data_IF_594073862620
#
_entry.id   IF_594073862620
#
_cell.length_a   1.000
_cell.length_b   1.000
_cell.length_c   1.000
_cell.angle_alpha   90.00
_cell.angle_beta   90.00
_cell.angle_gamma   90.00
#
_symmetry.space_group_name_H-M   'P 1'
#
loop_
_entity.id
_entity.type
_entity.pdbx_description
1 polymer ?
#
# COMPACT_ATOMS: atom_id res chain seq x y z
N UNK A 1 -0.62 13.22 -12.53
CA UNK A 1 -1.16 12.55 -11.18
C UNK A 1 -1.56 11.40 -11.11
N UNK A 2 -1.89 10.59 -10.41
CA UNK A 2 -2.40 9.00 -10.09
C UNK A 2 -3.96 9.10 -11.29
N UNK A 3 -4.52 9.89 -10.55
CA UNK A 3 -5.67 10.40 -11.15
C UNK A 3 -5.65 10.35 -12.21
N UNK A 4 -5.00 11.10 -12.97
CA UNK A 4 -4.94 11.80 -14.65
C UNK A 4 -4.02 10.48 -15.23
N UNK A 5 -3.47 9.14 -14.93
CA UNK A 5 -3.31 8.06 -15.42
C UNK A 5 -4.88 7.45 -15.86
N UNK A 6 -5.86 7.56 -15.16
CA UNK A 6 -6.98 6.67 -15.87
C UNK A 6 -7.18 6.41 -16.89
N UNK A 7 -7.07 7.80 -17.61
CA UNK A 7 -7.30 8.31 -19.39
C UNK A 7 -5.90 7.23 -20.15
N UNK A 8 -5.08 7.23 -19.45
CA UNK A 8 -3.84 6.63 -20.04
C UNK A 8 -4.06 4.72 -20.10
N UNK A 9 -4.06 4.80 -18.89
CA UNK A 9 -5.03 2.94 -18.68
C UNK A 9 -5.91 2.70 -19.53
N UNK A 10 -6.86 3.53 -19.90
CA UNK A 10 -8.11 3.14 -20.13
C UNK A 10 -8.05 2.89 -21.67
N UNK A 11 -6.81 3.41 -22.13
CA UNK A 11 -5.90 3.42 -23.55
C UNK A 11 -5.55 2.21 -23.87
N UNK A 12 -4.67 1.83 -22.86
CA UNK A 12 -3.61 0.23 -22.68
C UNK A 12 -4.80 -0.56 -22.63
N UNK A 13 -6.06 -0.32 -22.31
CA UNK A 13 -6.84 -1.70 -22.11
C UNK A 13 -7.83 -1.61 -22.99
N UNK A 14 -7.38 -1.03 -24.13
CA UNK A 14 -8.26 -0.90 -25.60
C UNK A 14 -9.76 -0.36 -25.30
N UNK A 15 -9.96 0.94 -24.24
CA UNK A 15 -11.45 1.40 -24.07
C UNK A 15 -12.43 0.69 -23.84
N UNK A 16 -11.75 -0.92 -23.20
CA UNK A 16 -13.09 -1.66 -22.99
C UNK A 16 -14.00 -0.82 -21.75
N UNK A 17 -15.39 -1.03 -21.72
CA UNK A 17 -16.59 -0.92 -20.61
C UNK A 17 -16.55 -2.39 -20.29
N UNK A 18 -16.38 -2.84 -19.02
CA UNK A 18 -16.76 -3.74 -18.27
C UNK A 18 -17.42 -2.75 -16.84
N UNK A 19 -18.06 -4.35 -15.97
CA UNK A 19 -19.43 -4.02 -15.35
C UNK A 19 -20.01 -2.82 -15.05
N UNK A 20 -20.97 -2.95 -15.92
CA UNK A 20 -22.10 -2.52 -16.47
C UNK A 20 -21.98 -0.74 -16.67
N UNK A 21 -20.49 -0.36 -16.79
CA UNK A 21 -20.42 1.07 -17.08
C UNK A 21 -20.42 1.50 -18.44
N UNK A 22 -20.88 2.75 -18.40
CA UNK A 22 -20.33 3.94 -19.55
C UNK A 22 -18.98 4.14 -20.01
N UNK A 23 -18.01 3.72 -19.16
CA UNK A 23 -16.50 4.02 -19.17
C UNK A 23 -16.24 2.81 -18.45
N UNK A 24 -14.56 2.20 -18.76
CA UNK A 24 -14.13 1.38 -17.96
C UNK A 24 -13.62 2.26 -16.81
N UNK A 25 -12.25 2.65 -17.44
CA UNK A 25 -11.58 3.59 -16.24
C UNK A 25 -11.91 4.84 -16.73
N UNK A 26 -12.41 5.97 -15.34
CA UNK A 26 -13.00 7.13 -15.27
C UNK A 26 -12.31 7.21 -14.33
N UNK A 27 -11.49 8.96 -14.81
CA UNK A 27 -11.11 10.00 -14.08
C UNK A 27 -12.14 10.46 -12.98
N UNK A 28 -13.28 10.56 -13.13
CA UNK A 28 -14.34 11.70 -12.37
C UNK A 28 -15.34 10.46 -11.80
N UNK A 29 -14.24 8.52 -11.71
CA UNK A 29 -14.97 8.00 -10.60
C UNK A 29 -14.33 7.96 -9.12
N UNK A 30 -13.90 9.33 -8.43
CA UNK A 30 -13.53 9.46 -7.18
C UNK A 30 -14.61 10.02 -6.62
N UNK A 31 -14.82 10.15 -5.10
CA UNK A 31 -15.66 10.97 -4.27
C UNK A 31 -15.32 10.89 -3.04
N UNK A 32 -16.23 11.36 -2.33
CA UNK A 32 -15.71 11.88 -0.72
C UNK A 32 -16.90 10.65 -0.27
N UNK A 33 -16.26 9.91 0.46
CA UNK A 33 -17.61 9.72 2.01
C UNK A 33 -17.24 10.07 3.53
N UNK A 34 -18.59 10.52 3.55
CA UNK A 34 -18.77 10.37 5.48
C UNK A 34 -19.12 10.08 6.24
N UNK A 35 -18.27 9.32 7.46
CA UNK A 35 -18.70 8.27 8.11
C UNK A 35 -18.66 9.10 9.78
N UNK A 36 -20.32 9.17 10.12
CA UNK A 36 -20.70 10.08 11.07
C UNK A 36 -21.03 11.41 11.18
N UNK A 37 -21.36 11.80 11.84
CA UNK A 37 -22.14 13.43 11.61
C UNK A 37 -20.66 14.48 11.28
N UNK A 38 -20.93 15.24 10.50
CA UNK A 38 -19.33 16.03 10.64
C UNK A 38 -19.84 17.47 12.03
N UNK A 39 -19.50 16.93 12.83
CA UNK A 39 -19.59 17.95 13.61
C UNK A 39 -18.43 18.64 14.29
N UNK A 40 -18.41 19.97 14.53
CA UNK A 40 -17.53 20.57 14.95
C UNK A 40 -17.12 19.69 16.30
N UNK A 41 -17.89 19.79 17.15
CA UNK A 41 -17.24 18.90 18.59
C UNK A 41 -17.84 17.15 18.60
N UNK A 42 -17.69 16.53 17.33
CA UNK A 42 -18.32 15.21 16.75
C UNK A 42 -16.84 14.65 16.34
N UNK A 43 -17.47 13.27 16.63
CA UNK A 43 -16.17 12.26 16.14
C UNK A 43 -17.19 11.99 15.23
N UNK A 44 -16.30 11.79 14.00
CA UNK A 44 -16.47 11.20 12.44
C UNK A 44 -15.07 11.18 11.57
N UNK A 45 -15.60 10.77 10.40
CA UNK A 45 -14.10 10.46 9.35
C UNK A 45 -14.30 10.83 8.20
N UNK A 46 -14.07 11.11 7.52
CA UNK A 46 -14.01 11.12 5.66
C UNK A 46 -12.81 10.27 5.23
N UNK A 47 -13.27 9.74 3.81
CA UNK A 47 -12.69 8.77 2.89
C UNK A 47 -12.43 10.01 1.46
N UNK A 48 -11.06 10.10 0.80
CA UNK A 48 -11.08 10.13 -0.48
C UNK A 48 -10.93 8.76 -1.29
N UNK A 49 -12.02 8.39 -2.48
CA UNK A 49 -11.68 7.41 -2.61
C UNK A 49 -11.90 7.26 -4.04
N UNK A 50 -11.15 6.11 -4.86
CA UNK A 50 -11.43 5.96 -6.13
C UNK A 50 -10.12 5.04 -6.67
N UNK A 51 -10.31 4.33 -8.05
CA UNK A 51 -8.90 3.68 -8.73
C UNK A 51 -8.09 3.99 -8.16
N UNK A 52 -6.65 3.36 -7.49
CA UNK A 52 -6.36 3.61 -7.13
C UNK A 52 -5.90 4.18 -5.96
N UNK A 53 -6.55 5.25 -5.26
CA UNK A 53 -6.29 6.70 -4.44
C UNK A 53 -7.31 5.78 -3.27
N UNK A 54 -7.00 5.78 -1.73
CA UNK A 54 -7.78 5.82 -0.76
C UNK A 54 -6.78 6.42 0.45
N UNK A 55 -7.85 7.30 0.43
CA UNK A 55 -7.10 8.14 1.71
C UNK A 55 -8.10 7.83 3.16
N UNK A 56 -7.52 7.99 4.19
CA UNK A 56 -8.97 7.86 5.14
C UNK A 56 -8.49 8.67 6.43
N UNK A 57 -9.24 9.83 6.84
CA UNK A 57 -9.21 10.35 7.82
C UNK A 57 -10.31 10.98 8.82
N UNK A 58 -9.72 10.74 10.21
CA UNK A 58 -10.72 10.69 11.33
C UNK A 58 -10.44 11.80 12.09
N UNK A 59 -11.51 12.41 12.71
CA UNK A 59 -11.80 13.74 13.64
C UNK A 59 -12.53 13.31 14.66
N UNK A 60 -11.86 14.20 15.82
CA UNK A 60 -12.61 14.44 17.07
C UNK A 60 -12.40 15.13 17.11
N UNK A 61 -13.53 16.17 17.53
CA UNK A 61 -13.97 17.90 17.63
C UNK A 61 -12.84 19.21 17.25
N UNK A 62 -12.79 19.00 16.03
CA UNK A 62 -12.27 19.30 15.11
C UNK A 62 -10.88 19.60 14.63
N UNK A 63 -10.13 18.54 15.32
CA UNK A 63 -8.69 17.83 15.35
C UNK A 63 -9.00 16.38 14.77
N UNK A 64 -7.43 16.49 13.86
CA UNK A 64 -7.13 14.77 13.11
C UNK A 64 -6.65 14.07 14.23
N UNK A 65 -7.60 12.86 14.30
CA UNK A 65 -6.95 11.97 15.27
C UNK A 65 -6.26 11.08 14.23
N UNK A 66 -6.56 10.07 13.19
CA UNK A 66 -5.88 9.53 12.50
C UNK A 66 -6.28 9.85 10.87
N UNK A 67 -5.06 9.53 10.16
CA UNK A 67 -5.04 9.73 8.64
C UNK A 67 -4.51 8.17 7.85
N UNK A 68 -4.25 7.13 8.70
CA UNK A 68 -4.34 6.06 8.04
C UNK A 68 -6.00 5.02 8.09
N UNK A 69 -6.12 3.91 7.35
CA UNK A 69 -5.03 3.72 6.22
C UNK A 69 -4.55 4.74 5.01
N UNK A 70 -3.61 4.71 4.57
CA UNK A 70 -3.35 5.71 3.01
C UNK A 70 -2.74 4.98 2.12
N UNK A 71 -3.70 4.78 1.09
CA UNK A 71 -2.94 3.79 0.10
C UNK A 71 -3.30 4.86 -0.83
N UNK A 72 -1.98 4.89 -1.73
CA UNK A 72 -1.79 4.93 -3.34
C UNK A 72 -1.23 4.22 -4.22
N UNK A 73 -1.27 4.08 -5.59
CA UNK A 73 -1.38 3.05 -6.35
C UNK A 73 -0.92 3.94 -7.66
N UNK A 74 -0.53 3.40 -8.80
CA UNK A 74 -0.35 3.60 -9.62
C UNK A 74 -0.24 2.55 -11.21
N UNK A 75 -1.27 2.69 -11.42
CA UNK A 75 -1.40 1.72 -12.89
C UNK A 75 -1.48 2.91 -14.92
N UNK A 76 -0.40 3.25 -15.25
CA UNK A 76 0.94 2.47 -15.64
C UNK A 76 1.58 3.02 -14.17
N UNK A 77 2.03 2.48 -13.37
CA UNK A 77 3.68 3.32 -12.78
C UNK A 77 4.52 4.33 -13.19
N UNK A 78 4.96 3.91 -14.47
CA UNK A 78 5.46 4.61 -15.66
C UNK A 78 4.85 4.81 -16.34
N UNK A 79 4.72 6.39 -17.10
CA UNK A 79 4.20 6.86 -18.43
C UNK A 79 4.71 7.65 -19.31
N UNK A 80 4.79 7.44 -20.26
CA UNK A 80 5.42 8.84 -21.30
C UNK A 80 4.49 9.93 -21.61
N UNK A 81 4.81 10.70 -20.98
CA UNK A 81 3.71 12.55 -21.37
C UNK A 81 4.45 12.15 -22.67
N UNK A 82 3.66 13.67 -23.61
CA UNK A 82 4.13 14.27 -24.73
C UNK A 82 5.66 14.62 -24.47
N UNK A 83 6.47 14.33 -25.75
CA UNK A 83 7.93 14.63 -25.80
C UNK A 83 8.63 13.25 -25.05
N UNK A 84 9.64 14.05 -24.01
CA UNK A 84 10.71 12.71 -23.57
C UNK A 84 10.64 12.40 -22.17
N UNK A 85 9.74 13.31 -21.69
CA UNK A 85 9.02 13.33 -20.22
C UNK A 85 8.35 12.04 -19.55
N UNK A 86 8.79 11.61 -18.90
CA UNK A 86 7.92 10.24 -17.81
C UNK A 86 7.44 10.40 -16.78
N UNK A 87 5.81 10.31 -16.59
CA UNK A 87 5.09 10.50 -14.93
C UNK A 87 5.38 9.34 -14.13
N UNK A 88 5.87 9.51 -13.49
CA UNK A 88 6.26 8.35 -12.03
C UNK A 88 5.97 8.76 -11.14
N UNK A 89 4.45 8.86 -10.60
CA UNK A 89 3.76 9.66 -9.60
C UNK A 89 4.34 9.05 -8.42
N UNK A 90 4.65 7.80 -8.29
CA UNK A 90 5.30 7.47 -7.15
C UNK A 90 6.73 6.66 -7.03
N UNK A 91 7.87 7.32 -8.13
CA UNK A 91 8.99 6.87 -8.01
C UNK A 91 9.63 6.62 -7.19
N UNK A 92 9.53 7.95 -5.93
CA UNK A 92 10.43 7.88 -4.75
C UNK A 92 10.25 6.74 -3.85
N UNK A 93 8.95 6.05 -3.72
CA UNK A 93 8.54 4.95 -3.10
C UNK A 93 9.96 3.65 -3.73
N UNK A 94 9.66 3.77 -5.30
CA UNK A 94 10.36 2.30 -5.60
C UNK A 94 11.97 2.96 -5.23
N UNK A 95 12.69 3.79 -5.36
CA UNK A 95 13.61 4.58 -6.05
C UNK A 95 15.02 4.42 -4.44
N UNK A 96 13.77 5.27 -3.14
CA UNK A 96 14.87 5.09 -2.23
C UNK A 96 14.90 3.77 -1.47
N UNK A 97 13.42 2.98 -1.82
CA UNK A 97 13.92 1.16 -1.46
C UNK A 97 14.66 0.56 -2.05
N UNK A 98 14.57 1.10 -3.14
CA UNK A 98 16.09 0.41 -4.14
C UNK A 98 17.49 0.66 -3.49
N UNK A 99 17.32 2.25 -3.35
CA UNK A 99 18.63 2.59 -2.44
C UNK A 99 18.62 1.92 -1.57
N UNK A 100 18.12 2.03 -0.66
CA UNK A 100 18.11 1.55 0.34
C UNK A 100 18.61 0.25 0.86
N UNK A 101 18.11 -0.89 0.11
CA UNK A 101 18.47 -2.09 0.05
C UNK A 101 19.99 -2.53 -0.45
N UNK A 102 20.44 -1.44 -1.64
CA UNK A 102 21.97 -1.53 -1.93
C UNK A 102 22.62 -0.81 -0.96
N UNK A 103 22.50 0.01 0.02
CA UNK A 103 23.50 0.26 0.92
C UNK A 103 23.56 -0.50 1.93
N UNK A 104 23.10 -1.94 2.12
CA UNK A 104 22.73 -2.78 2.92
C UNK A 104 24.37 -3.64 2.56
N UNK A 105 24.82 -4.46 3.71
CA UNK A 105 25.70 -5.05 3.50
C UNK A 105 25.09 -6.47 2.93
N UNK A 106 26.18 -6.93 2.63
CA UNK A 106 25.76 -8.96 2.14
C UNK A 106 25.14 -9.36 3.01
N UNK A 107 25.54 -9.27 4.32
CA UNK A 107 25.14 -10.27 5.48
C UNK A 107 23.63 -9.64 6.02
N UNK A 108 23.64 -7.98 5.97
CA UNK A 108 22.16 -7.26 5.89
C UNK A 108 21.69 -8.08 5.41
N UNK A 109 21.81 -7.63 3.54
CA UNK A 109 20.55 -8.25 2.89
C UNK A 109 20.14 -9.17 2.63
N UNK A 110 20.98 -9.92 2.90
CA UNK A 110 21.01 -11.20 3.11
C UNK A 110 19.53 -11.65 4.59
N UNK A 111 19.30 -10.92 5.29
CA UNK A 111 18.34 -11.28 6.33
C UNK A 111 17.01 -10.01 5.87
N UNK A 112 17.43 -9.15 5.36
CA UNK A 112 16.23 -8.27 4.98
C UNK A 112 15.30 -8.92 3.34
N UNK A 113 16.21 -9.58 2.27
CA UNK A 113 15.66 -10.19 1.61
C UNK A 113 15.24 -11.45 2.02
N UNK A 114 13.75 -11.94 2.63
CA UNK A 114 13.24 -12.79 3.38
C UNK A 114 12.68 -13.97 2.02
N UNK A 115 12.34 -13.27 1.18
CA UNK A 115 11.92 -14.26 -0.15
C UNK A 115 12.36 -13.70 -1.45
N UNK A 116 12.92 -14.77 -2.46
CA UNK A 116 12.94 -14.49 -3.71
C UNK A 116 11.99 -13.97 -4.81
N UNK A 117 10.85 -14.69 -4.20
CA UNK A 117 9.38 -14.48 -5.09
C UNK A 117 8.38 -13.52 -4.03
N UNK A 118 8.12 -12.44 -4.90
CA UNK A 118 7.34 -11.50 -3.71
C UNK A 118 5.76 -11.71 -4.37
N UNK A 119 4.93 -11.33 -3.36
CA UNK A 119 3.38 -11.80 -3.58
C UNK A 119 2.88 -11.12 -5.03
N UNK A 120 2.01 -11.39 -5.12
CA UNK A 120 0.61 -10.87 -6.24
C UNK A 120 0.49 -9.07 -6.03
N UNK A 121 0.36 -8.67 -4.44
CA UNK A 121 -0.05 -7.52 -4.55
C UNK A 121 0.09 -7.21 -2.94
N UNK A 122 0.13 -6.31 -2.26
CA UNK A 122 0.27 -5.72 -0.79
C UNK A 122 -0.58 -6.85 0.15
N UNK A 123 0.23 -7.04 1.36
CA UNK A 123 -0.38 -8.65 1.91
C UNK A 123 -1.80 -7.56 2.76
N UNK A 124 -1.90 -6.21 3.29
CA UNK A 124 -2.54 -5.30 3.92
C UNK A 124 -4.30 -5.66 3.03
N UNK A 125 -4.04 -5.52 1.63
CA UNK A 125 -5.17 -5.38 1.11
C UNK A 125 -6.33 -4.58 1.28
N UNK A 126 -7.52 -4.94 1.48
CA UNK A 126 -8.83 -3.97 1.66
C UNK A 126 -9.26 -4.62 3.37
N UNK A 127 -8.31 -5.19 4.01
CA UNK A 127 -8.61 -5.48 5.49
C UNK A 127 -8.75 -4.42 6.35
N UNK A 128 -9.76 -4.41 7.18
CA UNK A 128 -9.99 -3.44 8.34
C UNK A 128 -8.86 -3.49 9.17
N UNK A 129 -8.26 -4.72 9.68
CA UNK A 129 -7.27 -5.61 10.52
C UNK A 129 -6.37 -6.25 9.72
N UNK A 130 -5.03 -6.65 10.35
CA UNK A 130 -4.14 -7.26 10.07
C UNK A 130 -4.33 -8.44 11.76
N UNK A 131 -4.06 -9.47 10.95
CA UNK A 131 -3.84 -10.70 11.91
C UNK A 131 -2.60 -11.66 11.41
N UNK A 132 -2.28 -12.61 12.29
CA UNK A 132 -1.31 -13.45 12.34
C UNK A 132 -1.65 -14.44 11.36
N UNK A 133 -0.97 -14.44 10.50
CA UNK A 133 -0.92 -15.52 9.16
C UNK A 133 -1.38 -14.96 7.91
N UNK A 134 -1.92 -13.83 8.05
CA UNK A 134 -2.60 -12.95 6.79
C UNK A 134 -1.67 -12.78 5.67
N UNK A 135 -2.25 -13.46 4.47
CA UNK A 135 -1.56 -13.32 3.07
C UNK A 135 -1.89 -12.35 2.26
N UNK A 136 -1.52 -11.97 1.34
CA UNK A 136 -1.89 -10.89 -0.22
C UNK A 136 -3.12 -12.11 -0.62
N UNK A 137 -4.09 -11.02 -0.66
CA UNK A 137 -4.97 -11.25 -1.08
C UNK A 137 -5.23 -12.26 -2.83
N UNK A 138 -5.87 -13.27 -3.15
CA UNK A 138 -6.37 -13.49 -4.29
C UNK A 138 -7.38 -12.18 -4.62
N UNK A 139 -7.28 -11.68 -6.10
CA UNK A 139 -8.20 -10.59 -6.68
C UNK A 139 -9.72 -10.86 -6.35
N UNK A 140 -10.15 -11.73 -6.36
CA UNK A 140 -11.82 -12.62 -5.97
C UNK A 140 -11.97 -12.29 -4.76
N UNK A 141 -10.57 -12.18 -3.92
CA UNK A 141 -11.11 -11.86 -2.68
C UNK A 141 -11.03 -10.62 -1.96
N UNK A 142 -10.73 -9.29 -2.87
CA UNK A 142 -10.21 -8.33 -2.75
C UNK A 142 -11.56 -7.21 -2.59
N UNK A 143 -12.48 -8.07 -3.39
CA UNK A 143 -14.39 -7.49 -3.25
C UNK A 143 -14.67 -8.35 -2.73
N UNK A 144 -15.72 -7.75 -1.59
CA UNK A 144 -16.23 -8.03 -0.46
C UNK A 144 -18.00 -8.69 -1.76
N UNK A 145 -17.85 -8.56 -2.68
CA UNK A 145 -18.96 -8.94 -4.16
C UNK A 145 -18.38 -10.41 -4.36
N UNK A 146 -18.73 -11.86 -4.21
CA UNK A 146 -18.61 -12.33 -4.95
C UNK A 146 -19.14 -12.57 -6.35
N UNK A 147 -18.45 -12.64 -7.65
CA UNK A 147 -18.39 -12.61 -9.14
C UNK A 147 -18.51 -13.76 -9.48
N UNK A 148 -19.73 -14.11 -10.18
CA UNK A 148 -20.32 -15.63 -10.43
C UNK A 148 -20.00 -15.41 -11.90
N UNK A 149 -20.30 -16.70 -12.37
CA UNK A 149 -20.12 -16.73 -13.92
C UNK A 149 -18.97 -16.24 -14.94
N UNK A 150 -19.39 -16.15 -16.03
CA UNK A 150 -17.87 -15.66 -16.76
C UNK A 150 -17.11 -14.29 -16.46
N UNK A 151 -17.64 -13.67 -15.68
CA UNK A 151 -16.77 -12.40 -14.69
C UNK A 151 -15.94 -12.72 -13.90
N UNK A 152 -16.66 -13.97 -13.13
CA UNK A 152 -15.82 -14.98 -11.91
C UNK A 152 -14.65 -15.45 -11.97
N UNK A 153 -14.71 -16.38 -13.96
CA UNK A 153 -13.85 -16.72 -14.60
C UNK A 153 -12.44 -15.93 -15.20
N UNK A 154 -13.51 -15.45 -15.47
CA UNK A 154 -12.24 -14.16 -15.78
C UNK A 154 -11.00 -13.55 -15.12
N UNK A 155 -11.73 -13.17 -13.61
CA UNK A 155 -11.18 -13.05 -12.45
C UNK A 155 -10.14 -14.14 -12.11
N UNK A 156 -10.51 -14.83 -12.04
CA UNK A 156 -9.71 -16.10 -11.47
C UNK A 156 -8.33 -16.26 -12.31
N UNK A 157 -9.10 -16.27 -13.74
CA UNK A 157 -7.86 -16.54 -14.47
C UNK A 157 -6.65 -15.53 -14.67
N UNK A 158 -6.70 -14.25 -14.21
CA UNK A 158 -6.03 -13.09 -14.10
C UNK A 158 -5.50 -13.33 -13.10
N UNK A 159 -6.17 -13.71 -11.24
CA UNK A 159 -5.25 -14.05 -10.84
C UNK A 159 -4.15 -15.67 -11.16
N UNK A 160 -4.86 -16.57 -11.75
CA UNK A 160 -4.46 -17.80 -11.76
C UNK A 160 -2.53 -17.29 -12.99
N UNK A 161 -2.67 -16.36 -13.88
CA UNK A 161 -1.84 -15.80 -14.58
C UNK A 161 -0.74 -15.31 -13.65
N UNK A 162 -0.88 -13.91 -12.59
CA UNK A 162 -0.18 -13.59 -12.13
C UNK A 162 0.81 -14.41 -11.25
N UNK A 163 0.00 -15.25 -10.81
CA UNK A 163 0.72 -16.39 -9.59
C UNK A 163 1.66 -17.06 -10.63
N UNK A 164 1.07 -17.52 -11.85
CA UNK A 164 2.04 -18.58 -12.63
C UNK A 164 3.08 -17.80 -13.42
N UNK A 165 2.89 -16.15 -13.63
CA UNK A 165 4.13 -15.52 -13.62
C UNK A 165 5.19 -14.75 -13.00
N UNK A 166 5.03 -14.81 -11.54
CA UNK A 166 6.22 -14.73 -10.72
C UNK A 166 6.29 -16.46 -10.57
N UNK A 167 5.78 -17.60 -10.51
CA UNK A 167 5.68 -19.20 -10.36
C UNK A 167 5.48 -18.81 -8.28
N UNK A 168 4.46 -18.20 -7.91
CA UNK A 168 4.26 -18.66 -6.72
C UNK A 168 3.94 -19.72 -5.97
N UNK A 169 4.44 -19.85 -5.02
CA UNK A 169 3.52 -21.37 -3.91
C UNK A 169 3.13 -21.00 -2.61
N UNK A 170 2.71 -21.48 -2.32
CA UNK A 170 1.88 -20.71 -0.72
C UNK A 170 2.88 -21.14 0.36
N UNK A 171 4.09 -21.93 0.06
CA UNK A 171 5.25 -21.53 1.03
C UNK A 171 6.18 -20.01 0.74
N UNK A 172 5.74 -19.16 -0.21
CA UNK A 172 6.35 -18.15 -0.61
C UNK A 172 5.22 -17.07 -0.09
N UNK A 173 4.04 -17.57 -0.26
CA UNK A 173 2.96 -16.24 0.49
C UNK A 173 3.34 -16.74 2.10
N UNK A 174 3.49 -17.30 2.74
CA UNK A 174 3.31 -17.90 4.39
C UNK A 174 4.89 -17.29 4.69
N UNK A 175 5.67 -17.29 4.06
CA UNK A 175 7.26 -16.24 3.99
C UNK A 175 6.93 -14.99 4.45
N UNK A 176 5.64 -14.25 3.82
CA UNK A 176 5.21 -12.81 3.18
C UNK A 176 4.46 -12.80 4.26
N UNK A 177 3.81 -13.99 4.59
CA UNK A 177 2.84 -13.24 5.71
C UNK A 177 2.82 -11.90 6.81
N UNK A 178 1.75 -11.76 7.35
CA UNK A 178 1.70 -10.42 8.59
C UNK A 178 2.04 -11.60 9.91
N UNK A 179 3.33 -10.87 10.28
CA UNK A 179 3.17 -11.72 12.16
C UNK A 179 3.42 -10.60 12.70
N UNK A 180 2.65 -10.23 13.98
CA UNK A 180 2.94 -9.21 15.07
C UNK A 180 4.51 -9.52 15.36
N UNK A 181 5.23 -10.02 15.19
CA UNK A 181 6.72 -10.17 15.05
C UNK A 181 7.27 -9.74 13.91
N UNK A 182 8.08 -8.61 13.57
CA UNK A 182 8.27 -7.99 12.01
C UNK A 182 9.25 -9.46 11.64
N UNK A 183 9.10 -9.64 10.35
CA UNK A 183 10.08 -10.49 9.84
C UNK A 183 11.17 -9.38 8.86
N UNK A 184 12.25 -10.10 8.79
CA UNK A 184 13.23 -9.21 8.00
C UNK A 184 14.31 -8.84 8.94
N UNK A 185 15.33 -7.89 8.32
CA UNK A 185 16.15 -6.87 9.03
C UNK A 185 15.66 -5.97 10.46
N UNK A 186 15.90 -6.31 11.23
CA UNK A 186 16.05 -5.22 12.36
C UNK A 186 16.60 -4.15 12.02
N UNK A 187 15.95 -2.83 12.28
CA UNK A 187 16.88 -1.22 12.13
C UNK A 187 17.67 -1.69 13.20
N UNK A 188 17.66 -2.26 14.53
CA UNK A 188 18.57 -2.10 15.36
C UNK A 188 20.41 -2.34 14.60
N UNK A 189 20.24 -3.46 13.88
CA UNK A 189 21.43 -3.99 13.48
C UNK A 189 21.99 -3.08 12.36
N UNK A 190 21.31 -1.81 11.76
CA UNK A 190 21.72 -0.94 10.62
C UNK A 190 22.62 0.15 11.25
N UNK A 191 23.91 0.48 10.97
CA UNK A 191 24.12 1.65 11.15
C UNK A 191 23.58 2.94 11.02
N UNK A 192 24.13 4.11 11.84
CA UNK A 192 23.51 5.55 11.84
C UNK A 192 23.19 6.01 10.04
N UNK A 193 24.20 5.77 9.43
CA UNK A 193 23.49 6.30 8.11
C UNK A 193 22.47 5.68 7.46
N UNK A 194 22.39 4.06 7.56
CA UNK A 194 21.28 3.29 7.14
C UNK A 194 20.18 3.68 7.42
N UNK A 195 20.01 3.58 9.11
CA UNK A 195 18.95 4.20 9.99
C UNK A 195 18.44 5.77 9.11
N UNK A 196 19.48 6.69 8.43
CA UNK A 196 19.11 7.87 7.97
C UNK A 196 18.14 7.46 6.91
N UNK A 197 18.68 6.24 5.67
CA UNK A 197 18.33 6.28 4.85
C UNK A 197 16.68 5.94 4.71
N UNK A 198 16.68 4.98 5.87
CA UNK A 198 15.36 4.50 6.22
C UNK A 198 14.79 5.39 6.78
N UNK A 199 15.12 6.12 7.48
CA UNK A 199 13.97 7.51 7.44
C UNK A 199 13.77 8.22 6.02
N UNK A 200 14.36 8.70 5.67
CA UNK A 200 13.99 9.44 3.96
C UNK A 200 13.23 8.50 2.98
N UNK A 201 13.34 7.12 3.37
CA UNK A 201 12.04 6.41 2.72
C UNK A 201 10.88 6.38 3.56
N UNK A 202 10.64 6.70 4.67
CA UNK A 202 9.41 6.73 5.39
C UNK A 202 9.28 8.22 5.45
N UNK A 203 9.65 9.48 4.59
CA UNK A 203 9.20 10.55 4.51
C UNK A 203 8.52 10.85 3.61
N UNK A 204 8.65 9.48 2.26
CA UNK A 204 8.02 9.30 1.25
C UNK A 204 5.94 9.06 1.63
N UNK A 205 6.08 8.13 2.49
CA UNK A 205 4.61 7.76 3.17
C UNK A 205 4.20 8.66 4.17
N UNK A 206 4.80 9.19 5.08
CA UNK A 206 4.29 10.33 6.51
C UNK A 206 3.89 11.65 6.21
N UNK A 207 4.83 12.09 5.34
CA UNK A 207 4.81 13.44 5.08
C UNK A 207 3.91 13.81 3.58
N UNK A 208 3.15 12.60 3.56
CA UNK A 208 1.91 12.59 2.38
C UNK A 208 0.58 14.13 2.70
N UNK A 209 0.87 13.61 4.27
CA UNK A 209 -0.39 14.64 5.24
C UNK A 209 0.21 16.27 5.23
N UNK A 210 -0.79 16.84 6.11
CA UNK A 210 -0.09 18.06 6.64
C UNK A 210 0.89 18.42 7.58
N UNK A 211 1.91 19.11 7.33
CA UNK A 211 3.43 18.87 7.90
C UNK A 211 2.86 19.27 10.03
N UNK A 212 1.94 19.85 10.18
CA UNK A 212 1.45 19.72 11.42
C UNK A 212 1.04 18.22 12.31
N UNK A 213 0.70 17.08 10.73
CA UNK A 213 0.00 16.00 11.15
C UNK A 213 1.23 15.19 11.18
N UNK A 214 2.45 15.26 10.31
CA UNK A 214 3.19 14.37 9.81
C UNK A 214 4.09 14.48 11.20
N UNK A 215 4.32 15.54 11.97
CA UNK A 215 5.02 16.05 12.73
C UNK A 215 4.91 15.10 13.99
N UNK A 216 3.39 15.15 14.51
CA UNK A 216 2.59 14.68 15.07
C UNK A 216 3.13 12.70 14.99
N UNK A 217 3.01 12.35 13.87
CA UNK A 217 3.27 11.13 13.54
C UNK A 217 4.64 10.64 13.54
N UNK A 218 5.80 11.98 13.62
CA UNK A 218 7.16 11.40 13.31
C UNK A 218 7.80 11.83 15.47
N UNK A 219 6.60 12.51 15.90
CA UNK A 219 6.95 12.24 17.38
C UNK A 219 7.02 10.69 17.77
N UNK A 220 5.92 9.67 17.30
CA UNK A 220 5.90 8.47 17.89
C UNK A 220 6.72 7.21 16.96
N UNK A 221 8.06 8.37 16.09
CA UNK A 221 9.00 7.01 15.52
C UNK A 221 10.37 8.21 16.17
N UNK A 222 10.58 8.14 17.68
CA UNK A 222 11.71 8.40 18.59
C UNK A 222 12.65 7.32 17.64
N UNK A 223 14.20 7.99 17.65
CA UNK A 223 15.21 7.53 17.32
C UNK A 223 15.26 5.73 17.81
N UNK A 224 14.46 5.99 19.34
CA UNK A 224 15.03 3.89 19.58
C UNK A 224 13.58 3.36 18.99
N UNK A 225 12.36 4.03 18.49
CA UNK A 225 11.35 3.56 17.80
C UNK A 225 11.40 3.30 16.31
N UNK A 226 12.40 3.61 16.09
CA UNK A 226 12.67 3.76 14.65
C UNK A 226 13.99 1.96 14.45
N UNK A 227 14.80 2.17 15.68
CA UNK A 227 15.31 0.86 16.05
C UNK A 227 14.38 -0.72 15.98
N UNK A 228 13.21 -0.53 16.31
CA UNK A 228 12.11 -1.40 16.62
C UNK A 228 11.45 -1.76 15.62
N UNK A 229 12.00 -0.95 14.47
CA UNK A 229 11.53 -1.13 12.87
C UNK A 229 11.95 -2.36 12.28
N UNK A 230 11.13 -3.39 11.72
CA UNK A 230 12.04 -4.24 10.35
C UNK A 230 11.57 -3.99 9.49
N UNK A 231 12.86 -4.17 8.67
CA UNK A 231 13.00 -4.01 7.01
C UNK A 231 12.80 -5.44 6.19
N UNK A 232 11.39 -5.82 5.28
CA UNK A 232 11.80 -6.76 4.32
C UNK A 232 11.22 -6.19 3.26
N UNK A 233 12.10 -7.60 2.51
CA UNK A 233 12.08 -7.51 1.02
C UNK A 233 11.73 -8.87 0.17
N UNK A 234 11.17 -8.73 -0.66
CA UNK A 234 10.80 -9.84 -1.42
C UNK A 234 11.25 -9.29 -3.33
N UNK A 235 11.39 -10.29 -3.73
CA UNK A 235 11.55 -10.35 -5.01
C UNK A 235 13.22 -9.70 -5.64
N UNK A 236 13.36 -9.39 -6.60
CA UNK A 236 14.43 -8.46 -7.66
C UNK A 236 14.87 -7.24 -7.45
N UNK A 237 16.28 -6.93 -6.89
CA UNK A 237 16.41 -5.87 -6.52
C UNK A 237 17.54 -5.03 -7.26
N UNK A 238 17.25 -5.42 -8.68
CA UNK A 238 17.19 -4.39 -9.53
C UNK A 238 15.90 -4.06 -10.54
N UNK A 239 16.52 -2.42 -10.76
CA UNK A 239 15.23 -1.78 -11.55
C UNK A 239 14.61 -2.70 -12.81
N UNK A 240 13.48 -2.90 -12.70
CA UNK A 240 12.72 -3.45 -13.48
C UNK A 240 12.34 -4.81 -13.24
N UNK A 241 12.90 -5.50 -11.96
CA UNK A 241 12.39 -6.62 -11.47
C UNK A 241 11.22 -6.88 -10.50
N UNK A 242 10.37 -7.33 -10.64
CA UNK A 242 9.23 -7.03 -9.28
C UNK A 242 9.56 -7.21 -8.23
N UNK A 243 9.47 -6.89 -7.30
CA UNK A 243 9.81 -6.87 -5.85
C UNK A 243 8.32 -6.53 -5.21
N UNK A 244 8.82 -6.53 -4.29
CA UNK A 244 7.58 -5.89 -2.83
C UNK A 244 8.89 -5.67 -1.43
N UNK A 245 7.88 -4.89 -0.67
CA UNK A 245 8.99 -4.23 0.54
C UNK A 245 7.78 -3.85 1.50
N UNK A 246 8.14 -4.36 2.84
CA UNK A 246 8.01 -3.87 4.02
C UNK A 246 8.29 -3.28 5.03
N UNK A 247 8.01 -2.00 5.83
CA UNK A 247 8.72 -1.62 6.74
C UNK A 247 7.55 -1.40 7.79
N UNK A 248 7.89 -2.57 8.82
CA UNK A 248 7.24 -2.81 9.81
C UNK A 248 7.54 -3.08 11.68
N UNK A 249 6.65 -2.53 12.31
CA UNK A 249 7.26 -2.40 13.89
C UNK A 249 5.68 -2.44 14.39
N UNK A 250 5.43 -2.44 15.90
CA UNK A 250 4.31 -2.28 16.24
C UNK A 250 2.85 -1.01 16.31
N UNK A 251 3.17 -0.10 15.34
CA UNK A 251 2.65 0.92 15.08
C UNK A 251 2.82 1.02 13.84
N UNK A 252 4.39 1.55 12.78
CA UNK A 252 3.96 1.24 11.81
C UNK A 252 4.39 0.34 10.96
N UNK A 253 3.40 0.33 9.60
CA UNK A 253 3.50 -0.87 8.49
C UNK A 253 3.03 0.10 7.39
N UNK A 254 3.77 -0.13 6.76
CA UNK A 254 4.25 0.16 5.35
C UNK A 254 4.03 -0.58 4.61
N UNK A 255 3.25 -0.70 3.50
CA UNK A 255 3.97 -1.81 2.32
C UNK A 255 3.96 -1.37 1.17
N UNK A 256 4.61 -1.94 -0.16
CA UNK A 256 4.95 -1.50 -1.44
C UNK A 256 5.07 -2.58 -2.61
N UNK A 257 4.41 -2.85 -3.09
CA UNK A 257 4.48 -4.18 -4.30
C UNK A 257 4.68 -3.08 -5.48
N UNK A 258 5.70 -3.62 -6.98
CA UNK A 258 5.08 -3.67 -7.88
C UNK A 258 5.62 -4.99 -8.82
N UNK A 259 4.97 -5.61 -9.46
CA UNK A 259 4.84 -7.16 -9.21
C UNK A 259 3.95 -7.60 -10.71
N UNK A 260 3.07 -6.50 -11.29
CA UNK A 260 2.41 -6.51 -12.07
C UNK A 260 1.93 -6.13 -13.01
N UNK A 261 1.68 -6.19 -14.62
CA UNK A 261 2.21 -5.76 -15.87
C UNK A 261 3.76 -5.19 -15.87
N UNK A 262 4.24 -6.31 -15.95
CA UNK A 262 5.57 -5.94 -16.35
C UNK A 262 6.51 -5.30 -14.86
N UNK A 263 6.26 -5.38 -13.71
CA UNK A 263 6.77 -3.89 -13.04
C UNK A 263 6.37 -2.66 -13.14
N UNK A 264 5.37 -2.76 -13.31
CA UNK A 264 4.19 -1.01 -13.91
C UNK A 264 3.48 -0.76 -13.17
N UNK A 265 3.06 -1.55 -12.08
CA UNK A 265 1.93 -1.48 -11.29
C UNK A 265 1.83 -1.40 -9.82
N UNK A 266 2.16 -0.05 -9.22
CA UNK A 266 2.72 0.46 -7.88
C UNK A 266 1.44 0.19 -7.10
N UNK A 267 1.51 -0.85 -6.30
CA UNK A 267 0.57 -0.67 -4.83
C UNK A 267 1.34 -0.12 -3.80
N UNK A 268 0.97 0.79 -3.01
CA UNK A 268 1.48 1.62 -1.43
C UNK A 268 1.00 1.82 -0.86
N UNK A 269 0.98 1.27 1.26
CA UNK A 269 -0.18 1.84 1.31
C UNK A 269 1.38 2.04 3.23
N UNK A 270 0.44 2.73 3.92
CA UNK A 270 1.02 3.15 5.44
C UNK A 270 -0.35 3.33 6.43
N UNK A 271 -0.03 2.25 7.78
CA UNK A 271 -1.04 1.87 8.47
C UNK A 271 -0.28 2.52 9.90
N UNK A 272 -1.19 3.01 10.85
CA UNK A 272 -0.76 3.03 12.18
C UNK A 272 -1.83 2.04 12.53
N UNK A 273 -1.08 0.79 13.12
CA UNK A 273 -1.84 -0.41 13.38
C UNK A 273 -2.40 -0.56 14.56
N UNK A 274 -2.16 0.47 15.76
CA UNK A 274 -2.75 0.51 16.73
C UNK A 274 -3.69 1.49 16.82
N UNK A 275 -3.94 2.55 15.68
CA UNK A 275 -5.05 3.45 15.51
C UNK A 275 -5.21 3.74 13.77
N UNK A 276 -5.50 2.56 13.38
CA UNK A 276 -5.65 2.54 12.19
C UNK A 276 -7.55 3.01 12.28
N UNK A 277 -7.69 3.60 10.73
CA UNK A 277 -8.91 4.01 10.90
C UNK A 277 -10.02 5.31 12.24
N UNK A 278 -8.98 4.83 12.92
CA UNK A 278 -8.99 6.12 13.88
C UNK A 278 -10.41 5.66 15.20
N UNK A 279 -10.36 4.52 15.66
CA UNK A 279 -11.05 4.02 16.09
C UNK A 279 -12.91 2.98 15.76
N UNK A 280 -12.62 3.04 14.41
CA UNK A 280 -13.62 2.49 13.74
C UNK A 280 -14.83 2.99 13.67
N UNK A 281 -15.07 4.58 13.28
CA UNK A 281 -16.40 5.29 12.96
C UNK A 281 -17.39 4.51 12.87
N UNK A 282 -17.58 3.86 11.41
CA UNK A 282 -18.52 2.97 10.85
C UNK A 282 -18.77 1.86 11.46
N UNK A 283 -18.04 1.18 12.40
CA UNK A 283 -18.44 0.03 12.93
C UNK A 283 -19.33 0.48 14.45
N UNK A 284 -18.72 1.95 14.93
CA UNK A 284 -19.86 2.35 15.44
C UNK A 284 -21.21 2.97 15.28
N UNK A 285 -21.29 3.13 14.28
CA UNK A 285 -22.65 3.40 13.30
C UNK A 285 -23.37 2.45 13.26
N UNK A 286 -22.63 1.16 12.52
CA UNK A 286 -23.77 0.15 12.56
C UNK A 286 -24.09 -0.50 13.86
N UNK A 287 -23.16 -0.20 14.94
CA UNK A 287 -23.72 -1.17 16.21
C UNK A 287 -24.70 0.10 16.93
N UNK A 288 -24.97 1.54 16.49
CA UNK A 288 -25.74 2.50 17.76
C UNK A 288 -27.06 2.90 16.86
N UNK A 289 -27.02 2.30 15.52
CA UNK A 289 -27.95 3.00 14.59
C UNK A 289 -28.52 2.35 13.50
N UNK A 290 -28.70 0.86 13.34
CA UNK A 290 -29.02 -0.56 13.01
C UNK A 290 -28.94 -1.70 13.72
#
# INVERSE_FOLDING_TARGET
TIMGLENVLDRLEGFISEFERERGRDPLLYWISFFGEPLETGFWSWRFGGHHVSLHFTLNAGEITSTTPCFLGADPANSLLLGPHLLRPLAAAEDLAREFIHSLTLEQRATAVVNKVPPTDIVGANRSALTEGDTALPLSDVWRKQFDGALGDAIHKVQMRADAELSITSEDLRKLSFSRVPKGLSASHLSISQRGDLKELLKIYINRISDDVADREWAKLSDDKIQELSFLWAGGIEKGQPHYYRVQGTRLFVEYDNTQRGTNHIHTVWRDLENDFGGDVLANHYTHEH
#
